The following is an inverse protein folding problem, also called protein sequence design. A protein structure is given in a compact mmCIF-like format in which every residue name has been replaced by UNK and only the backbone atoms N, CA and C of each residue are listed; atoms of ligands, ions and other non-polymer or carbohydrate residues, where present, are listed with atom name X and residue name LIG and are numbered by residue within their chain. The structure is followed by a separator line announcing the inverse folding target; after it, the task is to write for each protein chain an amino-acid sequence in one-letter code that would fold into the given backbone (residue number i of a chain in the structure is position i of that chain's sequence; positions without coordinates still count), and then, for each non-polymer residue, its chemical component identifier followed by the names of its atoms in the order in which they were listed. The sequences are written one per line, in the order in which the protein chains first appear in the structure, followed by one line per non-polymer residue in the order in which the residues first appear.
data_IF_454754454812
#
_entry.id   IF_454754454812
#
_cell.length_a   1.000
_cell.length_b   1.000
_cell.length_c   1.000
_cell.angle_alpha   90.00
_cell.angle_beta   90.00
_cell.angle_gamma   90.00
#
_symmetry.space_group_name_H-M   'P 1'
#
loop_
_entity.id
_entity.type
_entity.pdbx_description
1 polymer ?
#
# COMPACT_ATOMS: atom_id res chain seq x y z
N UNK A 1 16.45 3.41 8.53
CA UNK A 1 15.67 3.73 7.34
C UNK A 1 14.73 3.36 6.12
N UNK A 2 14.81 2.69 5.55
CA UNK A 2 14.03 1.57 4.60
C UNK A 2 13.18 0.66 5.93
N UNK A 3 13.78 0.50 7.08
CA UNK A 3 12.46 -0.32 7.67
C UNK A 3 10.81 0.95 8.14
N UNK A 4 11.52 2.14 7.77
CA UNK A 4 10.52 2.94 8.34
C UNK A 4 9.60 3.56 7.39
N UNK A 5 10.23 3.19 6.09
CA UNK A 5 9.57 3.67 4.71
C UNK A 5 8.57 2.35 4.39
N UNK A 6 9.07 1.32 5.10
CA UNK A 6 8.35 0.16 4.70
C UNK A 6 7.07 -0.23 5.32
N UNK A 7 7.36 0.55 6.86
CA UNK A 7 6.39 0.85 7.69
C UNK A 7 5.33 0.94 7.52
N UNK A 8 5.37 2.81 7.09
CA UNK A 8 5.04 3.55 6.44
C UNK A 8 3.93 3.11 5.48
N UNK A 9 4.52 2.56 4.24
CA UNK A 9 3.40 1.97 3.02
C UNK A 9 2.95 1.09 3.89
N UNK A 10 3.31 0.14 4.52
CA UNK A 10 2.41 -1.24 5.04
C UNK A 10 0.96 -0.27 5.76
N UNK A 11 1.65 0.24 7.05
CA UNK A 11 0.11 0.97 7.29
C UNK A 11 -0.94 1.67 6.82
N UNK A 12 -0.16 2.47 5.64
CA UNK A 12 -0.98 3.17 4.22
C UNK A 12 -1.78 2.64 4.01
N UNK A 13 -1.44 1.17 2.76
CA UNK A 13 -2.25 0.38 2.48
C UNK A 13 -3.25 -0.42 3.29
N UNK A 14 -2.84 -1.14 4.76
CA UNK A 14 -3.59 -1.48 5.68
C UNK A 14 -5.28 -0.72 5.57
N UNK A 15 -4.64 1.09 6.04
CA UNK A 15 -5.54 2.01 6.31
C UNK A 15 -6.41 1.82 5.56
N UNK A 16 -5.90 2.35 4.08
CA UNK A 16 -7.02 2.72 2.97
C UNK A 16 -7.82 1.24 2.42
N UNK A 17 -7.06 0.24 2.71
CA UNK A 17 -7.77 -1.26 2.24
C UNK A 17 -9.23 -1.12 3.32
N UNK A 18 -8.74 -1.10 4.32
CA UNK A 18 -9.73 -1.08 5.40
C UNK A 18 -10.99 0.14 5.44
N UNK A 19 -10.70 1.66 4.94
CA UNK A 19 -11.17 2.63 4.84
C UNK A 19 -12.40 1.82 3.80
N UNK A 20 -11.78 1.40 2.92
CA UNK A 20 -13.14 0.67 1.61
C UNK A 20 -13.92 -0.54 2.19
N UNK A 21 -13.19 -0.99 3.41
CA UNK A 21 -13.71 -2.49 3.90
C UNK A 21 -13.64 -3.63 2.47
N UNK A 22 -12.29 -3.55 2.86
CA UNK A 22 -11.49 -4.59 1.55
C UNK A 22 -11.19 -5.83 2.89
N UNK A 23 -11.25 -7.29 2.45
CA UNK A 23 -10.32 -7.67 3.10
C UNK A 23 -9.21 -8.01 2.16
N UNK A 24 -8.23 -8.95 2.91
CA UNK A 24 -7.25 -9.27 2.15
C UNK A 24 -7.05 -9.74 0.60
N UNK A 25 -8.32 -10.76 0.86
CA UNK A 25 -8.39 -11.15 -0.80
C UNK A 25 -9.19 -10.45 -1.50
N UNK A 26 -10.02 -9.41 -1.29
CA UNK A 26 -10.69 -8.07 -1.80
C UNK A 26 -9.80 -7.66 -2.36
N UNK A 27 -8.90 -6.85 -2.08
CA UNK A 27 -7.66 -6.78 -2.42
C UNK A 27 -6.49 -7.38 -3.38
N UNK A 28 -6.45 -8.55 -2.72
CA UNK A 28 -5.57 -9.26 -3.83
C UNK A 28 -5.91 -9.90 -5.07
N UNK A 29 -7.46 -9.83 -5.43
CA UNK A 29 -8.14 -9.98 -6.58
C UNK A 29 -8.35 -8.91 -7.36
N UNK A 30 -8.39 -7.47 -6.71
CA UNK A 30 -8.23 -6.31 -7.41
C UNK A 30 -7.26 -6.11 -7.81
N UNK A 31 -6.05 -6.29 -7.15
CA UNK A 31 -5.01 -6.15 -7.60
C UNK A 31 -3.95 -7.04 -8.22
N UNK A 32 -4.28 -8.03 -8.39
CA UNK A 32 -3.39 -9.45 -9.22
C UNK A 32 -2.25 -9.81 -8.22
N UNK A 33 -2.65 -9.54 -6.92
CA UNK A 33 -0.96 -9.38 -5.58
C UNK A 33 -1.81 -10.85 -4.67
N UNK A 34 -1.09 -11.40 -4.47
CA UNK A 34 -1.50 -12.60 -3.83
C UNK A 34 -1.70 -12.00 -2.42
N UNK A 35 -2.37 -12.36 -1.75
CA UNK A 35 -2.95 -12.25 -0.27
C UNK A 35 -1.44 -12.09 0.50
N UNK A 36 -0.92 -12.81 0.49
CA UNK A 36 0.25 -13.63 1.04
C UNK A 36 0.91 -12.49 1.10
N UNK A 37 1.29 -11.87 0.07
CA UNK A 37 2.15 -10.47 -0.43
C UNK A 37 1.72 -9.28 0.42
N UNK A 38 0.03 -9.39 -0.19
CA UNK A 38 -0.21 -7.82 0.68
C UNK A 38 -0.20 -7.87 1.99
N UNK A 39 -0.28 -8.98 2.49
CA UNK A 39 -0.57 -9.12 3.77
C UNK A 39 1.70 -9.12 4.99
N UNK A 40 2.41 -9.69 3.77
CA UNK A 40 3.57 -9.39 4.49
C UNK A 40 4.44 -7.61 4.00
N UNK A 41 3.33 -7.62 3.37
CA UNK A 41 3.99 -5.87 2.71
C UNK A 41 3.13 -4.89 4.02
N UNK A 42 1.73 -5.32 4.23
CA UNK A 42 1.42 -4.63 5.42
C UNK A 42 1.73 -4.43 7.06
N UNK A 43 2.62 -5.42 6.89
CA UNK A 43 3.15 -6.25 8.26
C UNK A 43 4.62 -5.54 8.18
N UNK A 44 5.59 -4.61 7.22
CA UNK A 44 6.40 -4.59 7.11
C UNK A 44 7.81 -5.51 6.60
N UNK A 45 7.37 -6.60 6.31
CA UNK A 45 7.83 -7.80 5.93
C UNK A 45 8.55 -8.18 4.63
N UNK A 46 7.81 -7.27 3.93
CA UNK A 46 8.24 -7.33 2.31
C UNK A 46 8.38 -6.15 2.09
N UNK A 47 9.44 -5.61 0.88
CA UNK A 47 9.43 -4.32 -0.08
C UNK A 47 8.81 -4.36 -0.86
N UNK A 48 7.85 -3.82 -1.43
CA UNK A 48 7.04 -3.74 -3.03
C UNK A 48 8.05 -3.26 -3.82
N UNK A 49 8.09 -3.47 -5.58
CA UNK A 49 8.62 -3.04 -5.99
C UNK A 49 7.67 -2.07 -6.73
N UNK A 50 7.69 -0.45 -7.49
CA UNK A 50 6.98 0.18 -7.51
C UNK A 50 5.80 0.02 -8.62
N UNK A 51 6.06 -1.26 -9.47
CA UNK A 51 5.34 -1.56 -10.16
C UNK A 51 4.21 -2.36 -9.33
N UNK A 52 4.58 -3.12 -8.30
CA UNK A 52 3.80 -3.84 -7.51
C UNK A 52 3.04 -3.05 -6.56
N UNK A 53 3.67 -1.96 -6.11
CA UNK A 53 2.58 -1.06 -5.36
C UNK A 53 1.75 -0.20 -6.25
N UNK A 54 2.09 0.17 -7.52
CA UNK A 54 1.48 0.86 -8.47
C UNK A 54 0.46 0.08 -8.34
N UNK A 55 0.28 -1.27 -8.82
CA UNK A 55 -1.04 -2.04 -8.94
C UNK A 55 -1.88 -2.02 -7.63
N UNK A 56 -1.44 -2.40 -6.64
CA UNK A 56 -2.35 -1.96 -5.25
C UNK A 56 -2.65 -0.73 -5.23
N UNK A 57 -1.95 -0.03 -5.42
CA UNK A 57 -2.75 1.37 -5.35
C UNK A 57 -3.71 1.63 -6.13
N UNK A 58 -3.68 1.17 -7.29
CA UNK A 58 -4.87 1.35 -8.31
C UNK A 58 -6.07 0.45 -7.96
N UNK A 59 -5.54 -1.12 -7.18
CA UNK A 59 -7.01 -1.48 -6.90
C UNK A 59 -7.71 -0.35 -5.28
N UNK A 60 -6.66 0.14 -5.11
CA UNK A 60 -7.27 1.09 -4.16
C UNK A 60 -7.99 2.49 -4.36
N UNK A 61 -7.85 2.68 -5.52
CA UNK A 61 -8.58 3.90 -6.28
C UNK A 61 -7.48 5.19 -7.06
N UNK A 62 -6.16 5.16 -6.57
CA UNK A 62 -5.82 5.92 -6.39
C UNK A 62 -4.47 5.77 -7.04
N UNK A 63 -3.47 7.00 -7.63
CA UNK A 63 -1.99 6.58 -8.16
C UNK A 63 -1.26 6.91 -7.61
N UNK A 64 0.26 5.84 -7.81
CA UNK A 64 1.19 6.24 -6.95
C UNK A 64 1.81 7.36 -6.39
N UNK A 65 1.53 8.21 -7.11
CA UNK A 65 1.56 9.66 -7.29
C UNK A 65 1.15 10.50 -5.69
N UNK A 66 -0.30 10.03 -5.96
CA UNK A 66 -1.33 10.26 -5.26
C UNK A 66 -1.14 9.79 -3.10
N UNK A 67 -0.68 8.45 -3.69
CA UNK A 67 -0.47 7.30 -2.41
C UNK A 67 0.61 8.50 -1.69
N UNK A 68 1.72 8.51 -2.14
CA UNK A 68 3.04 9.01 -1.67
C UNK A 68 2.60 10.86 -1.39
N UNK A 69 1.64 11.33 -2.29
CA UNK A 69 2.21 12.49 -1.84
C UNK A 69 0.70 12.93 -0.39
N UNK A 70 -0.07 12.03 -0.13
CA UNK A 70 -0.57 11.83 1.09
C UNK A 70 0.49 11.56 2.15
N UNK A 71 0.89 11.22 1.85
CA UNK A 71 2.41 10.90 3.13
C UNK A 71 3.44 11.81 3.01
N UNK A 72 3.66 12.41 1.60
CA UNK A 72 4.36 13.42 2.23
C UNK A 72 3.67 14.82 2.69
N UNK A 73 2.79 14.35 2.76
CA UNK A 73 1.56 16.16 3.12
C UNK A 73 2.49 16.74 4.47
N UNK A 74 3.39 16.23 5.01
CA UNK A 74 3.58 16.80 5.72
C UNK A 74 5.03 17.34 5.52
N UNK A 75 5.14 17.39 4.41
CA UNK A 75 6.47 18.35 3.84
C UNK A 75 6.09 19.32 3.84
N UNK A 76 6.71 20.42 4.03
CA UNK A 76 5.51 21.90 4.12
C UNK A 76 6.89 22.32 2.39
N UNK A 77 6.44 22.05 2.60
CA UNK A 77 7.17 22.80 1.10
C UNK A 77 7.09 24.23 0.64
#
# INVERSE_FOLDING_TARGET
MEQQLEQAIGIRIRTLRLEKSLTLDDLAVASGVSRAMISRIERAEASPTAALLARICAALGLSLSAFFAEEGQASPL
#
